data_IF_285368365796
#
_entry.id   IF_285368365796
#
_cell.length_a   1.000
_cell.length_b   1.000
_cell.length_c   1.000
_cell.angle_alpha   90.00
_cell.angle_beta   90.00
_cell.angle_gamma   90.00
#
_symmetry.space_group_name_H-M   'P 1'
#
loop_
_entity.id
_entity.type
_entity.pdbx_description
1 polymer ?
#
# COMPACT_ATOMS: atom_id res chain seq x y z
N UNK A 1 -2.69 -22.36 -4.11
CA UNK A 1 -3.30 -21.46 -3.58
C UNK A 1 -2.75 -20.21 -3.44
N UNK A 2 -1.45 -20.23 -2.81
CA UNK A 2 -0.92 -19.05 -2.43
C UNK A 2 -0.50 -18.00 -3.97
N UNK A 3 0.05 -18.62 -5.04
CA UNK A 3 0.04 -17.91 -6.18
C UNK A 3 -1.43 -17.52 -6.97
N UNK A 4 -2.45 -18.32 -6.72
CA UNK A 4 -4.01 -17.77 -7.10
C UNK A 4 -4.01 -16.55 -6.69
N UNK A 5 -3.76 -16.29 -5.23
CA UNK A 5 -4.43 -15.65 -4.28
C UNK A 5 -3.39 -14.23 -4.58
N UNK A 6 -2.13 -14.49 -5.25
CA UNK A 6 -1.00 -13.25 -5.63
C UNK A 6 -1.62 -12.81 -6.60
N UNK A 7 -2.54 -13.72 -7.49
CA UNK A 7 -2.61 -13.23 -9.18
C UNK A 7 -4.33 -12.39 -8.99
N UNK A 8 -4.99 -12.88 -7.92
CA UNK A 8 -6.36 -12.09 -7.82
C UNK A 8 -6.62 -11.12 -6.53
N UNK A 9 -5.29 -10.53 -5.75
CA UNK A 9 -5.55 -9.89 -5.09
C UNK A 9 -5.60 -8.49 -5.02
N UNK A 10 -5.48 -7.97 -6.75
CA UNK A 10 -6.15 -6.85 -7.19
C UNK A 10 -7.69 -7.06 -8.18
N UNK A 11 -7.82 -7.86 -8.35
CA UNK A 11 -9.23 -7.87 -8.57
C UNK A 11 -10.05 -7.07 -8.57
N UNK A 12 -10.69 -7.53 -6.97
CA UNK A 12 -11.25 -6.01 -6.13
C UNK A 12 -10.78 -5.00 -5.86
N UNK A 13 -9.91 -4.25 -6.82
CA UNK A 13 -9.19 -3.31 -5.56
C UNK A 13 -10.38 -1.90 -6.29
N UNK A 14 -10.51 -0.83 -5.34
CA UNK A 14 -11.79 -0.07 -5.37
C UNK A 14 -10.96 1.11 -6.11
N UNK A 15 -9.55 0.82 -6.34
CA UNK A 15 -9.77 2.33 -7.49
C UNK A 15 -9.74 1.63 -9.02
N UNK A 16 -10.23 0.65 -9.51
CA UNK A 16 -10.90 0.03 -10.93
C UNK A 16 -12.39 -0.35 -10.65
N UNK A 17 -12.63 -0.40 -9.46
CA UNK A 17 -14.21 -1.30 -9.42
C UNK A 17 -15.36 -0.29 -8.49
N UNK A 18 -16.25 -0.07 -7.77
CA UNK A 18 -16.84 0.19 -7.10
C UNK A 18 -17.59 -0.73 -6.53
N UNK A 19 -17.46 -2.42 -7.01
CA UNK A 19 -18.08 -3.31 -6.01
C UNK A 19 -16.91 -4.98 -6.06
N UNK A 20 -15.93 -4.44 -5.66
CA UNK A 20 -14.66 -5.31 -5.43
C UNK A 20 -14.86 -6.75 -5.64
N UNK A 21 -15.70 -6.91 -4.35
CA UNK A 21 -16.11 -7.91 -3.26
C UNK A 21 -16.86 -8.64 -5.09
N UNK A 22 -18.17 -8.21 -5.11
CA UNK A 22 -18.93 -8.55 -6.48
C UNK A 22 -18.02 -9.19 -7.42
N UNK A 23 -17.24 -8.60 -8.33
CA UNK A 23 -16.02 -8.66 -9.31
C UNK A 23 -15.06 -10.22 -8.91
N UNK A 24 -14.47 -10.23 -7.59
CA UNK A 24 -14.03 -11.26 -6.87
C UNK A 24 -14.45 -12.90 -7.20
N UNK A 25 -15.88 -12.30 -6.47
CA UNK A 25 -16.88 -13.40 -6.18
C UNK A 25 -17.20 -14.01 -8.11
N UNK A 26 -17.09 -13.28 -8.95
CA UNK A 26 -17.40 -13.70 -10.56
C UNK A 26 -16.43 -14.46 -10.82
N UNK A 27 -15.15 -14.24 -10.72
CA UNK A 27 -14.18 -14.61 -10.97
C UNK A 27 -13.82 -16.07 -10.57
N UNK A 28 -14.26 -16.39 -9.08
CA UNK A 28 -14.06 -17.57 -8.33
C UNK A 28 -15.21 -18.66 -8.99
N UNK A 29 -16.60 -18.17 -9.12
CA UNK A 29 -17.22 -18.83 -9.56
C UNK A 29 -16.80 -19.27 -10.74
N UNK A 30 -16.77 -18.40 -11.63
CA UNK A 30 -16.63 -19.04 -12.86
C UNK A 30 -15.16 -20.04 -13.00
N UNK A 31 -13.66 -19.73 -12.23
CA UNK A 31 -12.87 -20.97 -12.14
C UNK A 31 -13.37 -22.18 -11.38
N UNK A 32 -14.17 -22.04 -10.51
CA UNK A 32 -15.46 -23.10 -9.85
C UNK A 32 -16.17 -23.70 -10.88
N UNK A 33 -16.71 -22.92 -11.72
CA UNK A 33 -17.54 -23.52 -12.79
C UNK A 33 -16.66 -24.52 -13.94
N UNK A 34 -15.71 -24.05 -14.35
CA UNK A 34 -14.64 -24.83 -14.82
C UNK A 34 -13.86 -25.78 -14.25
N UNK A 35 -14.01 -26.26 -13.19
CA UNK A 35 -13.37 -27.68 -12.29
C UNK A 35 -11.88 -27.00 -12.13
N UNK A 36 -11.64 -25.74 -11.90
CA UNK A 36 -10.33 -25.52 -11.33
C UNK A 36 -9.88 -25.44 -10.10
N UNK A 37 -10.74 -24.74 -9.40
CA UNK A 37 -11.30 -24.72 -7.95
C UNK A 37 -12.25 -25.59 -6.90
N UNK A 38 -12.12 -25.81 -5.69
CA UNK A 38 -13.21 -26.21 -5.39
C UNK A 38 -13.99 -24.95 -4.55
N UNK A 39 -14.91 -25.20 -4.24
CA UNK A 39 -15.83 -24.03 -3.13
C UNK A 39 -15.13 -23.75 -1.89
N UNK A 40 -14.51 -24.97 -1.31
CA UNK A 40 -13.80 -24.45 -0.42
C UNK A 40 -12.44 -23.85 -0.29
N UNK A 41 -11.79 -24.13 -1.36
CA UNK A 41 -10.75 -23.13 -2.58
C UNK A 41 -10.99 -21.91 -2.74
N UNK A 42 -11.92 -21.51 -2.86
CA UNK A 42 -13.06 -20.37 -3.24
C UNK A 42 -12.55 -19.35 -2.25
N UNK A 43 -13.59 -20.16 -1.25
CA UNK A 43 -13.73 -19.34 -0.04
C UNK A 43 -12.51 -18.63 0.61
N UNK A 44 -11.74 -19.46 0.52
CA UNK A 44 -10.36 -19.21 1.42
C UNK A 44 -9.37 -18.36 0.29
N UNK A 45 -9.36 -18.52 -1.20
CA UNK A 45 -9.01 -17.62 -1.70
C UNK A 45 -9.53 -15.79 -1.54
N UNK A 46 -10.84 -15.82 -1.57
CA UNK A 46 -11.50 -15.23 -0.98
C UNK A 46 -11.18 -14.16 0.30
N UNK A 47 -10.70 -15.48 1.23
CA UNK A 47 -10.84 -14.48 2.09
C UNK A 47 -9.14 -14.26 2.47
N UNK A 48 -7.92 -14.56 1.95
CA UNK A 48 -6.78 -13.83 2.21
C UNK A 48 -7.00 -12.96 0.92
N UNK A 49 -7.22 -13.04 -0.30
CA UNK A 49 -7.57 -11.46 -1.16
C UNK A 49 -7.91 -10.38 -0.56
N UNK A 50 -9.33 -10.66 0.49
CA UNK A 50 -9.64 -9.48 1.27
C UNK A 50 -8.99 -8.82 2.25
N UNK A 51 -7.83 -9.48 2.44
CA UNK A 51 -6.76 -9.01 3.64
C UNK A 51 -5.35 -8.81 3.00
N UNK A 52 -5.11 -8.94 2.12
CA UNK A 52 -3.83 -8.96 1.40
C UNK A 52 -3.67 -7.14 1.65
N UNK A 53 -4.10 -5.98 1.09
CA UNK A 53 -3.82 -4.41 1.01
C UNK A 53 -3.69 -4.04 2.13
N UNK A 54 -2.82 -2.86 2.43
CA UNK A 54 -1.88 -2.43 3.72
C UNK A 54 -3.13 -2.07 4.47
N UNK A 55 -4.15 -1.09 3.84
CA UNK A 55 -5.39 -0.36 4.67
C UNK A 55 -6.37 -1.91 5.82
N UNK A 56 -6.40 -2.87 5.22
CA UNK A 56 -6.65 -3.91 6.07
C UNK A 56 -6.25 -4.15 6.79
N UNK A 57 -4.85 -3.51 7.49
CA UNK A 57 -3.74 -3.86 8.40
C UNK A 57 -3.97 -2.97 9.44
N UNK A 58 -4.53 -1.80 9.24
CA UNK A 58 -4.97 -0.69 9.86
C UNK A 58 -6.20 -0.71 11.17
N UNK A 59 -6.42 -0.12 12.36
CA UNK A 59 -7.88 -0.26 12.63
C UNK A 59 -8.79 -0.04 11.85
N UNK A 60 -9.80 -1.11 12.38
CA UNK A 60 -11.20 -1.28 11.31
C UNK A 60 -10.91 -1.57 9.96
N UNK A 61 -9.87 -2.40 9.89
CA UNK A 61 -9.33 -3.38 8.34
C UNK A 61 -9.39 -4.61 9.06
N UNK A 62 -9.67 -5.47 7.95
CA UNK A 62 -10.35 -6.96 7.82
C UNK A 62 -9.18 -7.78 8.49
N UNK A 63 -8.23 -7.55 8.64
CA UNK A 63 -6.90 -8.51 8.98
C UNK A 63 -6.30 -8.39 10.87
N UNK A 64 -6.68 -9.59 11.15
CA UNK A 64 -5.65 -9.97 12.37
C UNK A 64 -4.42 -10.73 12.41
N UNK A 65 -3.68 -10.45 13.40
CA UNK A 65 -2.79 -11.75 13.31
C UNK A 65 -3.11 -13.07 13.63
N UNK A 66 -4.08 -13.39 13.69
CA UNK A 66 -4.65 -14.74 14.27
C UNK A 66 -4.94 -15.32 12.42
N UNK A 67 -5.41 -14.18 11.11
CA UNK A 67 -5.60 -14.70 9.86
C UNK A 67 -4.00 -15.24 9.28
N UNK A 68 -2.80 -15.33 9.93
CA UNK A 68 -1.34 -16.10 9.66
C UNK A 68 -1.88 -17.61 9.73
N UNK A 69 -2.38 -17.53 11.02
CA UNK A 69 -2.21 -19.37 11.14
C UNK A 69 -3.62 -19.81 10.79
N UNK A 70 -4.98 -19.14 10.55
CA UNK A 70 -5.67 -19.32 9.62
C UNK A 70 -5.45 -19.73 8.11
N UNK A 71 -4.88 -18.97 7.97
CA UNK A 71 -4.38 -18.86 6.17
C UNK A 71 -3.07 -18.92 6.56
N UNK A 72 -2.22 -19.66 5.76
CA UNK A 72 -0.69 -19.48 5.78
C UNK A 72 0.05 -19.25 4.41
N UNK A 73 -0.87 -19.29 3.46
CA UNK A 73 -0.37 -18.45 2.23
C UNK A 73 -0.66 -16.89 2.28
N UNK A 74 -1.51 -16.25 3.47
CA UNK A 74 -1.83 -15.01 3.49
C UNK A 74 -0.33 -13.89 4.10
N UNK A 75 0.64 -14.50 4.35
CA UNK A 75 1.49 -13.96 5.21
C UNK A 75 2.61 -13.63 3.65
N UNK A 76 3.07 -15.03 2.89
CA UNK A 76 3.60 -15.01 1.67
C UNK A 76 3.16 -13.53 0.88
N UNK A 77 1.44 -13.80 0.47
CA UNK A 77 1.38 -13.30 -0.57
C UNK A 77 1.06 -11.71 0.05
N UNK A 78 0.98 -11.17 1.06
CA UNK A 78 1.16 -9.62 1.30
C UNK A 78 2.24 -9.25 1.38
N UNK A 79 3.63 -9.83 2.10
CA UNK A 79 4.63 -9.42 1.75
C UNK A 79 5.48 -9.39 0.14
N UNK A 80 4.93 -10.39 -0.76
CA UNK A 80 5.24 -10.22 -1.74
C UNK A 80 4.49 -9.02 -2.35
N UNK A 81 3.45 -8.42 -1.86
CA UNK A 81 2.87 -7.08 -2.64
C UNK A 81 3.27 -6.27 -1.81
N UNK A 82 3.34 -5.98 -0.96
CA UNK A 82 4.19 -4.93 0.15
C UNK A 82 5.75 -4.66 -0.83
N UNK A 83 6.44 -5.25 -0.65
CA UNK A 83 7.84 -5.21 -1.23
C UNK A 83 7.80 -4.90 -2.95
N UNK A 84 7.00 -5.00 -3.62
CA UNK A 84 6.72 -4.19 -4.88
C UNK A 84 6.36 -3.34 -4.54
N UNK A 85 5.86 -2.19 -4.01
CA UNK A 85 5.23 -1.50 -3.14
C UNK A 85 6.75 -0.48 -2.65
N UNK A 86 7.60 -0.99 -2.32
CA UNK A 86 9.02 -0.03 -1.20
C UNK A 86 10.44 -0.71 -2.64
N UNK A 87 11.30 0.05 -2.38
CA UNK A 87 12.55 0.55 -3.06
C UNK A 87 12.35 1.19 -4.33
N UNK A 88 13.62 1.20 -5.46
CA UNK A 88 13.40 2.21 -6.61
C UNK A 88 12.15 1.96 -7.49
N UNK A 89 11.60 0.92 -7.42
CA UNK A 89 10.17 0.56 -8.06
C UNK A 89 9.33 1.41 -7.49
N UNK A 90 9.09 1.15 -5.87
CA UNK A 90 8.42 1.68 -5.17
C UNK A 90 8.57 3.32 -5.28
N UNK A 91 9.75 3.75 -5.48
CA UNK A 91 10.09 5.20 -5.72
C UNK A 91 9.09 5.88 -6.70
N UNK A 92 9.35 5.03 -7.93
CA UNK A 92 9.28 5.70 -9.19
C UNK A 92 7.67 5.68 -9.71
N UNK A 93 6.92 4.34 -8.76
CA UNK A 93 5.72 4.34 -9.25
C UNK A 93 4.92 5.55 -8.24
N UNK A 94 5.13 5.73 -7.08
CA UNK A 94 4.66 7.08 -6.45
C UNK A 94 4.92 8.09 -7.18
N UNK A 95 6.19 8.62 -7.55
CA UNK A 95 5.92 9.89 -8.12
C UNK A 95 5.15 9.39 -9.56
N UNK A 96 5.30 8.69 -10.44
CA UNK A 96 4.62 8.46 -11.46
C UNK A 96 3.19 8.63 -10.96
N UNK A 97 2.29 8.24 -10.34
CA UNK A 97 1.15 8.10 -9.70
C UNK A 97 0.75 9.41 -9.14
N UNK A 98 1.38 10.47 -8.71
CA UNK A 98 1.38 11.80 -8.00
C UNK A 98 1.48 12.34 -9.08
N UNK A 99 2.48 12.53 -10.26
CA UNK A 99 1.72 13.27 -11.27
C UNK A 99 0.95 12.82 -12.03
N UNK A 100 0.38 11.86 -12.09
CA UNK A 100 -0.83 11.37 -12.76
C UNK A 100 -2.37 11.81 -11.83
N UNK A 101 -2.32 12.42 -10.98
CA UNK A 101 -3.28 12.77 -9.89
C UNK A 101 -2.82 14.09 -9.93
N UNK A 102 -2.21 14.81 -10.59
CA UNK A 102 -1.72 16.04 -10.48
C UNK A 102 -1.29 16.89 -9.09
N UNK A 103 -0.64 15.59 -8.26
CA UNK A 103 0.29 15.63 -6.79
C UNK A 103 1.25 16.51 -6.76
N UNK A 104 1.30 17.67 -6.56
CA UNK A 104 2.44 18.37 -6.52
C UNK A 104 3.83 17.15 -5.53
N UNK A 105 4.89 17.19 -6.13
CA UNK A 105 6.16 16.20 -5.94
C UNK A 105 6.71 16.42 -4.16
N UNK A 106 6.53 17.88 -4.05
CA UNK A 106 6.85 18.49 -2.40
C UNK A 106 6.22 19.59 -2.51
N UNK A 107 5.68 19.93 -0.95
CA UNK A 107 4.81 20.74 -0.65
C UNK A 107 5.59 21.69 0.68
N UNK A 108 6.04 22.97 0.34
CA UNK A 108 6.66 23.43 1.55
C UNK A 108 5.85 24.04 2.91
N UNK A 109 4.30 23.96 2.28
CA UNK A 109 3.25 23.68 3.74
C UNK A 109 3.31 22.20 4.44
N UNK A 110 3.62 21.25 3.58
CA UNK A 110 4.51 20.04 4.23
C UNK A 110 5.49 20.21 4.80
N UNK A 111 6.73 20.79 5.00
CA UNK A 111 7.95 20.58 4.99
C UNK A 111 8.12 19.95 6.75
N UNK A 112 7.31 20.40 7.54
CA UNK A 112 7.16 19.71 9.22
C UNK A 112 6.87 18.33 8.92
N UNK A 113 5.96 18.07 7.72
CA UNK A 113 6.28 16.26 7.84
C UNK A 113 7.14 15.57 6.65
N UNK A 114 8.11 16.06 6.42
CA UNK A 114 8.59 15.54 5.55
C UNK A 114 10.43 15.58 6.41
N UNK A 115 10.37 16.29 7.47
CA UNK A 115 11.39 16.33 8.33
C UNK A 115 12.92 16.39 7.74
N UNK A 116 12.99 17.52 7.85
CA UNK A 116 14.37 17.95 8.17
C UNK A 116 15.18 18.20 9.77
N UNK A 117 15.08 16.71 10.15
CA UNK A 117 15.96 16.45 11.49
C UNK A 117 15.40 14.99 11.62
N UNK A 118 16.44 14.59 12.39
CA UNK A 118 16.54 12.93 13.27
C UNK A 118 15.37 12.58 13.82
N UNK A 119 14.33 13.48 14.83
CA UNK A 119 13.71 13.58 15.07
C UNK A 119 11.82 13.00 14.06
N UNK A 120 12.08 12.82 12.82
CA UNK A 120 10.86 13.00 12.35
C UNK A 120 10.63 11.98 11.31
N UNK A 121 11.50 10.71 11.54
CA UNK A 121 11.79 9.40 10.59
C UNK A 121 10.43 8.71 10.49
N UNK A 122 9.29 8.73 11.18
CA UNK A 122 8.37 8.34 10.87
C UNK A 122 7.11 8.66 11.66
N UNK A 123 6.02 9.16 10.53
CA UNK A 123 4.70 9.84 11.21
C UNK A 123 4.61 8.76 11.68
N UNK A 124 3.25 9.03 12.70
CA UNK A 124 2.61 8.09 13.10
C UNK A 124 1.21 7.30 11.86
N UNK A 125 1.72 6.00 12.08
CA UNK A 125 0.44 5.08 11.18
C UNK A 125 -1.04 6.27 11.28
N UNK A 126 -1.55 6.25 10.15
CA UNK A 126 -3.23 6.36 10.18
C UNK A 126 -3.96 5.82 11.37
N UNK A 127 -4.53 6.79 12.62
CA UNK A 127 -5.15 5.83 13.44
C UNK A 127 -6.19 4.92 12.79
N UNK A 128 -7.09 5.09 11.69
CA UNK A 128 -7.73 3.89 11.12
C UNK A 128 -7.83 3.55 9.62
N UNK A 129 -8.17 2.63 9.11
CA UNK A 129 -8.78 2.18 7.59
C UNK A 129 -9.41 3.89 7.25
N UNK A 130 -10.46 4.26 7.71
CA UNK A 130 -11.45 5.25 7.19
C UNK A 130 -10.63 6.46 7.19
N UNK A 131 -9.66 7.21 8.32
CA UNK A 131 -9.05 8.17 7.56
C UNK A 131 -7.64 7.63 7.28
N UNK A 132 -7.26 7.10 6.83
CA UNK A 132 -6.32 6.62 5.72
C UNK A 132 -6.81 6.62 3.89
N UNK A 133 -8.47 6.43 4.03
CA UNK A 133 -8.79 6.45 2.82
C UNK A 133 -9.32 8.03 2.99
N UNK A 134 -9.47 8.44 3.69
CA UNK A 134 -9.78 10.04 3.43
C UNK A 134 -8.46 11.04 3.18
N UNK A 135 -7.63 11.00 3.69
CA UNK A 135 -5.98 11.34 3.51
C UNK A 135 -5.77 10.65 1.65
N UNK A 136 -6.23 9.87 1.19
CA UNK A 136 -6.02 9.50 -0.09
C UNK A 136 -7.18 10.07 -1.37
N UNK A 137 -8.05 10.33 -0.85
CA UNK A 137 -9.28 10.77 -1.72
C UNK A 137 -8.22 12.18 -2.13
N UNK A 138 -8.89 12.10 -3.47
CA UNK A 138 -8.93 13.69 -4.27
C UNK A 138 -10.19 13.99 -4.60
N UNK A 139 -9.66 15.52 -3.89
CA UNK A 139 -10.92 16.25 -4.10
C UNK A 139 -10.79 17.14 -5.41
N UNK A 140 -11.92 17.36 -6.12
CA UNK A 140 -12.25 18.10 -7.46
C UNK A 140 -12.59 19.15 -7.01
N UNK A 141 -11.54 20.97 -6.82
CA UNK A 141 -12.68 21.88 -7.20
C UNK A 141 -12.15 22.54 -8.77
N UNK A 142 -13.03 23.11 -8.71
CA UNK A 142 -12.84 23.66 -10.29
C UNK A 142 -12.36 23.50 -11.14
N UNK A 143 -12.26 21.88 -11.32
CA UNK A 143 -11.57 21.21 -13.08
C UNK A 143 -10.46 20.86 -12.39
N UNK A 144 -9.64 21.71 -11.13
CA UNK A 144 -8.21 21.40 -11.04
C UNK A 144 -8.27 20.64 -9.84
N UNK A 145 -7.58 19.30 -9.68
CA UNK A 145 -7.18 18.39 -9.07
C UNK A 145 -6.38 18.85 -7.26
N UNK A 146 -7.08 19.49 -6.62
CA UNK A 146 -6.15 19.65 -5.49
C UNK A 146 -6.47 18.65 -4.39
N UNK A 147 -5.31 18.00 -4.05
CA UNK A 147 -4.66 17.40 -2.65
C UNK A 147 -4.63 18.58 -1.43
N UNK A 148 -5.46 19.37 -1.11
CA UNK A 148 -5.27 20.07 -0.09
C UNK A 148 -4.61 19.04 0.91
N UNK A 149 -3.24 19.06 1.16
CA UNK A 149 -3.04 18.89 2.99
C UNK A 149 -2.00 16.86 2.35
N UNK A 150 -1.78 16.72 0.84
CA UNK A 150 -1.15 15.45 0.50
C UNK A 150 -0.33 15.77 -0.51
N UNK A 151 1.26 15.78 -0.50
CA UNK A 151 2.02 15.87 -1.55
C UNK A 151 2.88 14.78 -2.19
N UNK A 152 3.34 14.35 -2.88
CA UNK A 152 3.64 12.70 -3.02
C UNK A 152 4.52 12.06 -2.05
N UNK A 153 5.42 13.15 -1.86
CA UNK A 153 6.61 12.82 -1.00
C UNK A 153 5.94 12.21 0.59
N UNK A 154 4.63 12.80 0.96
CA UNK A 154 4.04 12.66 2.30
C UNK A 154 3.94 11.09 1.91
N UNK A 155 3.76 10.60 0.78
CA UNK A 155 2.85 9.15 0.54
C UNK A 155 4.25 8.31 1.34
N UNK A 156 5.38 8.35 0.90
CA UNK A 156 6.47 8.10 1.65
C UNK A 156 5.99 7.38 3.50
N UNK A 157 6.44 8.60 4.35
CA UNK A 157 5.65 9.24 5.71
C UNK A 157 4.64 8.11 5.76
N UNK A 158 3.61 8.16 4.94
CA UNK A 158 2.17 7.85 5.97
C UNK A 158 2.11 6.28 5.29
N UNK A 159 2.99 5.88 4.43
CA UNK A 159 2.40 3.86 4.23
C UNK A 159 4.15 3.51 4.12
N UNK A 160 5.00 4.02 2.95
CA UNK A 160 5.71 3.31 2.26
C UNK A 160 7.14 2.99 3.31
N UNK A 161 7.66 3.69 4.45
CA UNK A 161 8.44 3.80 4.96
C UNK A 161 7.70 2.91 6.58
N UNK A 162 6.83 2.81 6.44
CA UNK A 162 6.20 1.46 7.63
C UNK A 162 5.95 0.05 7.01
N UNK A 163 6.32 -0.05 5.74
CA UNK A 163 5.54 -1.56 5.13
C UNK A 163 7.11 -2.26 5.35
N UNK A 164 8.07 -2.29 5.42
CA UNK A 164 9.15 -2.96 6.28
C UNK A 164 9.34 -3.35 7.39
N UNK A 165 8.78 -2.78 8.35
CA UNK A 165 8.41 -3.30 9.73
C UNK A 165 7.73 -4.25 9.87
N UNK A 166 6.41 -4.46 8.65
CA UNK A 166 5.00 -5.16 8.79
C UNK A 166 5.10 -6.34 8.08
N UNK A 167 5.92 -6.47 7.49
CA UNK A 167 6.74 -8.03 6.69
C UNK A 167 6.11 -9.03 7.82
N UNK A 168 5.53 -9.87 7.22
CA UNK A 168 5.41 -11.34 7.67
C UNK A 168 6.23 -12.25 8.03
N UNK A 169 6.64 -12.51 6.80
CA UNK A 169 7.71 -13.60 6.92
C UNK A 169 9.01 -13.03 7.02
N UNK A 170 10.01 -13.87 7.89
CA UNK A 170 11.50 -13.60 7.54
C UNK A 170 12.26 -13.38 6.42
N UNK A 171 12.18 -13.87 5.43
CA UNK A 171 12.42 -13.44 4.20
C UNK A 171 12.14 -11.87 3.85
N UNK A 172 10.34 -11.71 3.79
CA UNK A 172 10.10 -10.28 3.49
C UNK A 172 10.72 -9.46 4.56
N UNK A 173 11.35 -9.83 5.90
CA UNK A 173 11.65 -8.62 6.37
C UNK A 173 12.89 -8.50 5.91
N UNK A 174 14.04 -9.33 5.43
CA UNK A 174 15.18 -9.57 4.76
C UNK A 174 15.37 -8.52 3.80
N UNK A 175 14.34 -9.27 2.38
CA UNK A 175 13.67 -7.87 0.97
C UNK A 175 13.93 -6.86 1.40
N UNK A 176 13.31 -6.91 2.35
CA UNK A 176 12.67 -5.61 2.43
C UNK A 176 13.48 -4.32 3.40
N UNK A 177 14.51 -4.83 3.71
CA UNK A 177 15.56 -3.91 4.61
C UNK A 177 16.13 -3.00 3.55
N UNK A 178 16.76 -3.65 2.53
CA UNK A 178 17.53 -3.10 1.81
C UNK A 178 16.87 -1.99 0.68
N UNK A 179 15.76 -2.28 0.29
CA UNK A 179 14.50 -1.65 0.25
C UNK A 179 14.17 -0.25 0.71
N UNK A 180 14.30 -0.18 1.88
CA UNK A 180 13.68 0.81 2.93
C UNK A 180 15.08 1.26 2.95
N UNK A 181 16.14 1.14 3.06
CA UNK A 181 16.96 1.95 3.49
C UNK A 181 17.86 3.00 2.22
N UNK A 182 16.99 2.20 1.09
CA UNK A 182 17.33 3.28 -0.31
C UNK A 182 16.18 4.26 -0.38
N UNK A 183 15.22 4.07 0.17
CA UNK A 183 13.57 4.90 0.39
C UNK A 183 14.31 5.98 1.21
N UNK A 184 14.58 5.14 2.29
CA UNK A 184 14.97 6.53 3.68
C UNK A 184 16.05 7.37 2.97
N UNK A 185 17.17 6.77 2.15
CA UNK A 185 18.17 7.62 1.73
C UNK A 185 17.74 8.60 0.14
N UNK A 186 17.07 8.10 -0.51
CA UNK A 186 16.47 8.86 -1.37
C UNK A 186 15.42 10.03 -0.74
N UNK A 187 14.81 10.14 0.35
CA UNK A 187 13.63 10.73 0.95
C UNK A 187 14.87 11.97 1.69
N UNK A 188 15.62 11.68 2.01
CA UNK A 188 16.78 13.01 2.71
C UNK A 188 17.40 13.60 1.68
N UNK A 189 18.08 12.86 0.66
CA UNK A 189 18.68 13.63 -0.66
C UNK A 189 17.56 14.54 -1.04
N UNK A 190 16.58 14.08 -1.45
CA UNK A 190 15.39 14.66 -2.14
C UNK A 190 14.88 16.08 -1.34
N UNK A 191 14.51 15.84 0.08
CA UNK A 191 14.49 17.27 0.79
C UNK A 191 15.83 17.54 0.87
N UNK A 192 16.97 17.62 0.85
CA UNK A 192 18.23 18.26 1.02
C UNK A 192 17.94 19.14 -0.14
N UNK A 193 17.85 18.26 -1.81
CA UNK A 193 18.36 19.39 -3.01
C UNK A 193 17.28 20.45 -2.95
N UNK A 194 15.47 19.84 -2.83
CA UNK A 194 14.54 21.06 -2.96
C UNK A 194 14.44 21.89 -1.69
N UNK A 195 15.05 22.32 -0.65
CA UNK A 195 15.60 22.70 0.65
C UNK A 195 16.87 23.96 0.47
N UNK A 196 17.51 23.62 -0.76
CA UNK A 196 18.81 24.39 -1.02
C UNK A 196 19.92 23.85 -0.57
N UNK A 197 19.96 22.45 0.66
CA UNK A 197 21.03 22.48 1.93
C UNK A 197 22.12 21.75 0.63
N UNK A 198 22.05 21.01 -0.40
CA UNK A 198 22.99 20.30 -1.54
C UNK A 198 22.87 20.98 -2.46
#
# INVERSE_FOLDING_TARGET
MAWLCAVLHDVGDPKYTSNGVKVLNGVLDQLHADGHITPGQAQRIQAVVLRVSFREELPGGMFTPGDLLTYPELGPVKDADQLDAIGAIGIARTFAFGGARGREMYSSEMAASHGAGLENRRRPLPASKIEYLASSAVSVENGQTTTKGHDTLTHFHDKLLHLAARMKTSEGRALAKARHAFMESFVAEFVEEVTGKR
#
